data_IF_864876133096
#
_entry.id   IF_864876133096
#
_cell.length_a   1.000
_cell.length_b   1.000
_cell.length_c   1.000
_cell.angle_alpha   90.00
_cell.angle_beta   90.00
_cell.angle_gamma   90.00
#
_symmetry.space_group_name_H-M   'P 1'
#
loop_
_entity.id
_entity.type
_entity.pdbx_description
1 polymer ?
#
# COMPACT_ATOMS: atom_id res chain seq x y z
N UNK A 1 15.84 10.22 -13.15
CA UNK A 1 16.36 9.88 -11.51
C UNK A 1 15.68 9.08 -10.74
N UNK A 2 14.03 9.04 -10.61
CA UNK A 2 13.20 7.61 -10.36
C UNK A 2 13.67 6.30 -10.73
N UNK A 3 13.98 6.14 -11.91
CA UNK A 3 14.52 4.89 -12.39
C UNK A 3 15.34 4.62 -10.99
N UNK A 4 16.78 5.31 -10.98
CA UNK A 4 17.68 4.85 -10.02
C UNK A 4 17.46 4.89 -8.47
N UNK A 5 16.35 6.00 -8.75
CA UNK A 5 15.65 5.59 -6.89
C UNK A 5 15.25 4.47 -6.96
N UNK A 6 14.44 4.38 -7.82
CA UNK A 6 13.65 2.51 -7.61
C UNK A 6 14.45 1.72 -7.17
N UNK A 7 15.56 1.58 -8.15
CA UNK A 7 16.80 0.75 -8.38
C UNK A 7 17.39 0.63 -6.97
N UNK A 8 17.60 1.55 -6.13
CA UNK A 8 18.44 1.83 -5.36
C UNK A 8 17.12 1.35 -4.21
N UNK A 9 16.31 1.77 -4.01
CA UNK A 9 15.18 1.27 -2.98
C UNK A 9 14.79 -0.48 -3.48
N UNK A 10 15.11 -0.96 -4.17
CA UNK A 10 15.04 -2.12 -4.46
C UNK A 10 16.18 -3.20 -4.34
N UNK A 11 17.37 -2.90 -3.87
CA UNK A 11 18.69 -2.90 -4.00
C UNK A 11 18.74 -2.84 -2.06
N UNK A 12 18.35 -1.76 -1.90
CA UNK A 12 18.50 -1.86 -0.02
C UNK A 12 17.54 -3.00 0.48
N UNK A 13 16.34 -2.48 -0.03
CA UNK A 13 14.84 -4.03 0.40
C UNK A 13 15.54 -5.32 0.43
N UNK A 14 16.50 -5.08 -1.05
CA UNK A 14 16.96 -6.93 -0.97
C UNK A 14 17.94 -7.57 -0.07
N UNK A 15 18.42 -6.07 0.59
CA UNK A 15 19.86 -6.69 1.15
C UNK A 15 19.32 -6.63 2.79
N UNK A 16 18.07 -5.53 3.10
CA UNK A 16 17.60 -5.60 4.51
C UNK A 16 16.72 -6.98 4.55
N UNK A 17 15.75 -7.45 3.41
CA UNK A 17 15.78 -9.28 3.55
C UNK A 17 16.07 -10.05 3.96
N UNK A 18 17.57 -9.83 3.95
CA UNK A 18 18.88 -11.28 4.00
C UNK A 18 19.39 -10.93 5.90
N UNK A 19 18.82 -10.31 6.51
CA UNK A 19 19.08 -9.68 7.80
C UNK A 19 18.59 -10.24 9.07
N UNK A 20 18.93 -10.70 9.97
CA UNK A 20 18.03 -10.90 11.37
C UNK A 20 16.83 -10.48 11.85
N UNK A 21 15.73 -11.08 12.36
CA UNK A 21 14.44 -10.51 12.34
C UNK A 21 14.38 -8.82 12.96
N UNK A 22 14.85 -9.08 13.91
CA UNK A 22 15.40 -7.56 14.55
C UNK A 22 15.74 -6.66 13.68
N UNK A 23 17.00 -7.00 13.04
CA UNK A 23 17.44 -6.10 12.34
C UNK A 23 16.36 -5.56 10.88
N UNK A 24 16.20 -6.54 10.76
CA UNK A 24 14.75 -6.31 9.31
C UNK A 24 14.17 -5.14 9.67
N UNK A 25 13.79 -5.43 10.80
CA UNK A 25 12.49 -4.53 11.57
C UNK A 25 13.13 -3.39 11.64
N UNK A 26 14.04 -3.14 12.14
CA UNK A 26 15.35 -1.71 12.31
C UNK A 26 15.79 -1.03 11.02
N UNK A 27 15.94 -2.02 10.26
CA UNK A 27 16.14 -1.11 8.84
C UNK A 27 14.88 -0.80 7.61
N UNK A 28 14.35 -1.49 7.67
CA UNK A 28 13.03 -1.27 7.32
C UNK A 28 12.11 0.02 7.68
N UNK A 29 12.25 0.14 8.41
CA UNK A 29 11.23 1.39 9.81
C UNK A 29 12.44 2.62 8.87
N UNK A 30 13.46 2.50 9.26
CA UNK A 30 14.66 3.74 8.57
C UNK A 30 14.39 3.82 7.08
N UNK A 31 14.21 2.72 6.39
CA UNK A 31 13.86 3.05 4.65
C UNK A 31 12.62 3.52 4.71
N UNK A 32 11.60 3.25 5.22
CA UNK A 32 10.41 3.33 5.16
C UNK A 32 10.22 5.31 5.65
N UNK A 33 10.30 5.25 6.84
CA UNK A 33 9.96 6.92 7.72
C UNK A 33 9.93 7.92 6.97
N UNK A 34 11.22 8.55 5.86
CA UNK A 34 10.97 9.42 5.32
C UNK A 34 10.03 9.19 4.47
N UNK A 35 9.62 8.09 3.84
CA UNK A 35 8.86 8.07 3.13
C UNK A 35 7.30 8.57 3.54
N UNK A 36 7.15 8.04 4.55
CA UNK A 36 5.78 8.63 5.51
C UNK A 36 5.55 9.69 5.60
N UNK A 37 6.57 10.44 5.97
CA UNK A 37 6.39 11.97 6.62
C UNK A 37 6.37 12.98 5.30
N UNK A 38 6.76 11.68 4.13
CA UNK A 38 6.88 13.03 3.11
C UNK A 38 5.61 13.07 2.30
N UNK A 39 5.05 12.03 2.21
CA UNK A 39 3.50 11.52 1.71
C UNK A 39 2.41 12.77 2.59
N UNK A 40 2.75 12.66 3.87
CA UNK A 40 2.07 13.24 5.43
C UNK A 40 1.87 14.46 4.79
N UNK A 41 3.13 15.08 4.30
CA UNK A 41 3.56 16.38 4.40
C UNK A 41 2.61 16.97 2.63
N UNK A 42 2.75 15.89 2.01
CA UNK A 42 1.62 16.40 0.80
C UNK A 42 0.27 16.21 0.83
N UNK A 43 -0.07 15.12 1.75
CA UNK A 43 -1.42 14.70 2.52
C UNK A 43 -1.96 16.59 2.63
N UNK A 44 -1.41 16.70 3.64
CA UNK A 44 -1.68 18.37 4.36
C UNK A 44 -1.08 19.52 3.40
N UNK A 45 -0.26 19.01 2.46
CA UNK A 45 -0.28 20.45 2.05
C UNK A 45 -1.82 21.22 1.59
N UNK A 46 -1.94 22.40 1.58
CA UNK A 46 -3.11 23.30 0.77
C UNK A 46 -2.56 23.03 -0.59
N UNK A 47 -3.42 23.40 -1.51
CA UNK A 47 -3.29 23.36 -3.17
C UNK A 47 -2.76 24.91 -3.15
N UNK A 48 -1.56 24.79 -3.55
CA UNK A 48 -0.63 26.48 -3.82
C UNK A 48 -1.34 26.15 -5.39
N UNK A 49 -2.03 27.33 -5.70
CA UNK A 49 -2.31 28.23 -6.89
C UNK A 49 -0.50 28.62 -7.25
N UNK A 50 -0.27 27.80 -8.18
CA UNK A 50 1.08 28.17 -8.94
C UNK A 50 1.28 28.90 -9.52
N UNK A 51 1.06 30.39 -9.99
CA UNK A 51 1.56 30.94 -11.11
C UNK A 51 2.74 30.92 -11.77
N UNK A 52 2.22 30.53 -12.94
CA UNK A 52 3.44 30.20 -13.81
C UNK A 52 4.09 31.44 -14.07
N UNK A 53 5.42 30.66 -13.43
CA UNK A 53 6.64 32.13 -13.35
C UNK A 53 7.79 31.18 -14.63
N UNK A 54 8.05 31.69 -15.52
CA UNK A 54 8.84 30.71 -16.38
C UNK A 54 10.40 30.74 -16.49
N UNK A 55 10.80 30.52 -14.74
CA UNK A 55 12.19 30.91 -14.71
C UNK A 55 12.60 29.01 -13.68
N UNK A 56 12.49 28.77 -14.33
CA UNK A 56 13.18 27.48 -14.22
C UNK A 56 14.59 27.11 -12.99
N UNK A 57 14.80 26.91 -11.86
CA UNK A 57 15.99 26.69 -11.18
C UNK A 57 15.78 24.72 -11.09
N UNK A 58 16.83 24.08 -10.62
CA UNK A 58 16.51 22.81 -10.61
C UNK A 58 15.90 22.42 -9.60
N UNK A 59 16.31 23.18 -8.10
CA UNK A 59 15.89 23.12 -6.92
C UNK A 59 14.24 23.28 -6.96
N UNK A 60 13.37 24.13 -7.95
CA UNK A 60 11.83 24.34 -7.85
C UNK A 60 11.32 22.94 -8.89
N UNK A 61 12.37 22.87 -9.65
CA UNK A 61 11.92 21.43 -10.17
C UNK A 61 11.55 19.67 -9.72
N UNK A 62 12.31 20.20 -8.51
CA UNK A 62 12.46 18.86 -7.53
C UNK A 62 11.48 18.92 -6.28
N UNK A 63 11.25 20.40 -5.92
CA UNK A 63 9.97 20.96 -5.36
C UNK A 63 9.00 20.31 -5.75
N UNK A 64 8.55 20.68 -6.75
CA UNK A 64 7.54 20.54 -7.42
C UNK A 64 6.94 18.46 -7.61
N UNK A 65 7.99 18.18 -8.38
CA UNK A 65 7.60 16.30 -8.24
C UNK A 65 7.67 15.91 -7.32
N UNK A 66 8.64 16.54 -5.77
CA UNK A 66 8.58 15.88 -4.45
C UNK A 66 6.89 16.31 -4.10
N UNK A 67 5.80 17.66 -4.40
CA UNK A 67 4.87 17.17 -3.85
C UNK A 67 3.52 17.02 -5.08
N UNK A 68 4.22 15.87 -5.68
CA UNK A 68 3.49 14.52 -6.01
C UNK A 68 2.92 13.50 -5.04
N UNK A 69 1.94 13.13 -5.03
CA UNK A 69 1.56 11.79 -4.50
C UNK A 69 2.51 10.71 -4.67
N UNK A 70 1.96 10.55 -6.22
CA UNK A 70 2.27 9.47 -6.88
C UNK A 70 3.77 8.82 -7.11
N UNK A 71 4.64 10.05 -6.64
CA UNK A 71 6.11 9.46 -6.35
C UNK A 71 6.44 8.55 -4.89
N UNK A 72 5.60 9.23 -3.92
CA UNK A 72 5.83 8.37 -2.57
C UNK A 72 5.39 7.36 -2.57
N UNK A 73 4.22 7.08 -3.26
CA UNK A 73 3.19 5.93 -3.03
C UNK A 73 3.99 4.59 -3.77
N UNK A 74 4.89 4.84 -4.97
CA UNK A 74 5.61 4.28 -6.01
C UNK A 74 6.92 3.67 -4.98
N UNK A 75 7.33 4.35 -4.68
CA UNK A 75 8.06 4.10 -3.71
C UNK A 75 7.87 2.96 -2.30
N UNK A 76 6.72 3.00 -1.71
CA UNK A 76 6.53 2.25 -0.78
C UNK A 76 5.82 0.91 -1.80
N UNK A 77 5.31 0.82 -2.90
CA UNK A 77 5.07 -0.45 -3.62
C UNK A 77 6.26 -0.78 -4.17
N UNK A 78 7.42 -0.35 -4.51
CA UNK A 78 8.94 -0.50 -4.85
C UNK A 78 9.34 -1.33 -3.58
N UNK A 79 8.96 -0.96 -2.56
CA UNK A 79 9.95 -1.73 -1.38
C UNK A 79 8.75 -3.04 -0.97
N UNK A 80 7.88 -2.96 -1.08
CA UNK A 80 7.07 -3.73 -0.58
C UNK A 80 6.55 -4.71 -1.79
N UNK A 81 7.03 -4.81 -2.68
CA UNK A 81 7.25 -5.46 -4.06
C UNK A 81 8.35 -6.91 -3.68
N UNK A 82 9.44 -6.44 -2.93
CA UNK A 82 10.85 -7.47 -2.84
C UNK A 82 10.74 -7.80 -1.25
N UNK A 83 9.86 -7.22 -0.59
CA UNK A 83 9.86 -7.86 0.87
C UNK A 83 8.60 -9.40 0.59
N UNK A 84 9.37 -10.16 0.75
CA UNK A 84 8.96 -11.71 0.85
C UNK A 84 7.71 -11.71 1.81
N UNK A 85 6.72 -12.97 1.07
CA UNK A 85 5.51 -12.95 2.21
C UNK A 85 6.17 -13.86 3.45
N UNK A 86 5.93 -13.42 4.32
CA UNK A 86 6.06 -14.01 5.99
C UNK A 86 6.11 -15.24 5.94
N UNK A 87 6.01 -16.48 6.32
CA UNK A 87 6.51 -17.72 6.18
C UNK A 87 6.59 -18.43 7.49
N UNK A 88 6.28 -17.39 8.58
CA UNK A 88 6.41 -17.89 10.06
C UNK A 88 7.66 -18.59 10.80
N UNK A 89 8.65 -17.20 10.07
CA UNK A 89 9.91 -17.74 10.44
C UNK A 89 10.64 -18.76 10.27
N UNK A 90 11.74 -19.13 9.90
CA UNK A 90 12.32 -20.00 9.15
C UNK A 90 13.38 -21.07 10.40
N UNK A 91 12.65 -21.21 11.66
CA UNK A 91 13.00 -21.95 12.39
C UNK A 91 11.79 -22.67 13.48
N UNK A 92 11.34 -23.30 12.74
CA UNK A 92 10.05 -24.28 13.04
C UNK A 92 11.14 -25.11 14.10
N UNK A 93 11.83 -25.14 14.99
CA UNK A 93 12.17 -26.40 15.99
C UNK A 93 10.92 -27.05 16.87
N UNK A 94 10.62 -28.15 16.74
CA UNK A 94 8.98 -28.59 16.92
C UNK A 94 8.81 -28.39 18.65
N UNK A 95 9.24 -27.62 19.19
CA UNK A 95 9.06 -27.63 21.07
C UNK A 95 8.59 -26.49 21.34
N UNK A 96 8.06 -24.84 20.54
CA UNK A 96 7.72 -23.75 20.88
C UNK A 96 6.69 -23.85 20.64
N UNK A 97 5.47 -23.73 21.47
CA UNK A 97 4.02 -23.21 21.89
C UNK A 97 3.73 -21.92 22.01
N UNK A 98 4.47 -21.05 20.66
CA UNK A 98 4.58 -19.97 21.18
C UNK A 98 3.94 -19.32 19.84
N UNK A 99 2.92 -18.53 19.72
CA UNK A 99 2.02 -17.47 18.58
C UNK A 99 3.00 -17.73 17.59
N UNK A 100 2.15 -17.88 16.44
CA UNK A 100 3.27 -17.26 15.17
C UNK A 100 3.81 -16.45 15.43
N UNK A 101 5.28 -16.08 15.18
CA UNK A 101 5.86 -14.98 15.46
C UNK A 101 5.61 -14.38 14.11
N UNK A 102 5.12 -12.73 14.58
CA UNK A 102 4.41 -11.83 13.83
C UNK A 102 5.83 -11.19 12.71
N UNK A 103 5.12 -10.77 11.56
CA UNK A 103 6.08 -10.52 10.42
C UNK A 103 6.83 -9.38 11.48
N UNK A 104 8.50 -8.71 10.92
CA UNK A 104 9.02 -7.85 11.66
C UNK A 104 8.93 -6.63 11.08
N UNK A 105 8.31 -6.82 9.52
CA UNK A 105 7.65 -5.19 9.46
C UNK A 105 5.99 -4.76 9.62
N UNK A 106 5.21 -5.90 10.07
CA UNK A 106 3.83 -5.55 10.53
C UNK A 106 3.73 -3.91 10.95
N UNK A 107 4.60 -3.38 12.00
CA UNK A 107 4.58 -2.27 12.43
C UNK A 107 4.60 -1.10 10.78
N UNK A 108 5.37 -1.22 10.48
CA UNK A 108 6.14 -0.17 9.67
C UNK A 108 4.85 -0.35 8.45
N UNK A 109 4.42 -1.89 7.91
CA UNK A 109 3.15 -1.56 7.02
C UNK A 109 2.23 -1.18 7.94
N UNK A 110 1.50 -1.53 8.73
CA UNK A 110 0.82 -0.65 9.45
C UNK A 110 0.41 0.55 9.42
N UNK A 111 1.39 1.00 9.16
CA UNK A 111 2.28 2.74 9.47
C UNK A 111 1.83 3.61 7.74
N UNK A 112 2.29 2.02 7.27
CA UNK A 112 2.21 2.93 5.78
C UNK A 112 0.69 2.31 5.19
N UNK A 113 0.08 1.43 5.28
CA UNK A 113 -1.41 1.43 5.60
C UNK A 113 -2.18 2.40 5.67
N UNK A 114 -1.68 2.99 6.79
CA UNK A 114 -2.53 4.78 7.29
C UNK A 114 -2.21 5.73 6.69
N UNK A 115 -1.31 5.90 5.71
CA UNK A 115 -0.99 7.21 5.01
C UNK A 115 -1.00 6.61 3.71
N UNK A 116 -1.27 5.34 3.45
CA UNK A 116 -1.97 4.71 2.03
C UNK A 116 -3.50 5.19 1.92
N UNK A 117 -4.07 4.79 3.01
CA UNK A 117 -5.74 5.08 3.36
C UNK A 117 -6.18 6.63 3.08
N UNK A 118 -5.40 7.41 3.84
CA UNK A 118 -5.84 8.78 3.67
C UNK A 118 -5.58 9.20 2.27
N UNK A 119 -4.26 9.01 1.45
CA UNK A 119 -4.42 9.48 0.38
C UNK A 119 -5.48 8.71 -0.78
N UNK A 120 -5.93 7.64 -0.53
CA UNK A 120 -6.91 7.19 -0.91
C UNK A 120 -8.73 7.90 -0.40
N UNK A 121 -8.39 8.45 0.59
CA UNK A 121 -9.84 8.74 0.60
C UNK A 121 -9.22 10.85 0.20
N UNK A 122 -8.07 11.34 0.44
CA UNK A 122 -7.88 12.55 -0.43
C UNK A 122 -8.36 12.98 -1.72
N UNK A 123 -7.84 11.85 -2.17
CA UNK A 123 -7.58 11.45 -4.11
C UNK A 123 -8.33 10.69 -4.74
N UNK A 124 -10.06 10.20 -3.85
CA UNK A 124 -10.92 9.39 -4.21
C UNK A 124 -11.38 9.89 -6.07
N UNK A 125 -11.41 10.84 -6.22
CA UNK A 125 -11.84 11.16 -7.60
C UNK A 125 -10.36 11.19 -8.78
N UNK A 126 -9.71 10.91 -8.01
CA UNK A 126 -7.82 11.30 -8.84
C UNK A 126 -7.96 9.40 -9.41
N UNK A 127 -8.17 8.77 -10.36
CA UNK A 127 -8.30 7.28 -10.84
C UNK A 127 -6.53 7.07 -10.73
N UNK A 128 -5.72 7.67 -11.29
CA UNK A 128 -4.56 7.51 -11.48
C UNK A 128 -3.89 7.60 -9.72
N UNK A 129 -4.07 7.98 -8.93
CA UNK A 129 -3.99 8.03 -7.45
C UNK A 129 -4.05 6.89 -6.85
N UNK A 130 -5.71 6.76 -7.11
CA UNK A 130 -6.13 5.44 -6.36
C UNK A 130 -5.28 4.55 -6.81
N UNK A 131 -5.06 4.31 -8.38
CA UNK A 131 -4.44 3.04 -9.08
C UNK A 131 -3.30 2.71 -8.30
N UNK A 132 -2.52 3.55 -8.32
CA UNK A 132 -1.26 3.63 -7.23
C UNK A 132 -0.99 3.05 -5.26
N UNK A 133 -2.12 3.61 -5.16
CA UNK A 133 -2.05 3.21 -4.08
C UNK A 133 -2.87 2.08 -3.94
N UNK A 134 -3.87 1.18 -4.73
CA UNK A 134 -4.28 -0.02 -4.64
C UNK A 134 -2.51 -0.50 -4.50
N UNK A 135 -2.21 -0.81 -5.80
CA UNK A 135 -0.88 -1.30 -6.06
C UNK A 135 0.21 -1.63 -4.90
N UNK A 136 0.41 -0.54 -4.39
CA UNK A 136 1.08 -0.67 -3.13
C UNK A 136 0.21 -1.23 -1.96
N UNK A 137 -0.92 -0.90 -1.85
CA UNK A 137 -1.52 -1.65 -0.72
C UNK A 137 -1.69 -3.40 -1.16
N UNK A 138 -1.90 -3.87 -2.12
CA UNK A 138 -1.61 -5.12 -2.72
C UNK A 138 -0.20 -5.69 -2.15
N UNK A 139 1.04 -5.06 -2.68
CA UNK A 139 2.35 -5.42 -2.03
C UNK A 139 2.47 -5.57 -0.41
N UNK A 140 1.96 -4.90 0.47
CA UNK A 140 1.62 -4.98 1.53
C UNK A 140 0.96 -5.95 1.75
N UNK A 141 -0.38 -6.29 1.44
CA UNK A 141 -1.26 -7.39 2.27
C UNK A 141 -0.34 -8.77 1.54
N UNK A 142 0.17 -8.35 0.54
CA UNK A 142 0.59 -9.92 0.35
C UNK A 142 2.07 -9.98 1.12
N UNK A 143 2.60 -9.49 1.32
CA UNK A 143 3.98 -9.48 2.03
C UNK A 143 4.05 -9.94 4.04
N UNK A 144 2.55 -9.01 4.24
CA UNK A 144 1.63 -9.92 5.35
C UNK A 144 1.10 -10.84 5.68
N UNK A 145 0.33 -11.57 4.32
CA UNK A 145 -0.73 -12.45 4.23
C UNK A 145 -1.88 -12.20 5.14
N UNK A 146 -2.14 -13.21 6.26
CA UNK A 146 -3.15 -12.74 7.07
C UNK A 146 -2.65 -12.20 7.89
N UNK A 147 -2.05 -11.75 8.34
CA UNK A 147 -1.46 -10.69 9.40
C UNK A 147 -2.20 -9.35 8.79
N UNK A 148 -1.95 -9.08 7.79
CA UNK A 148 -3.29 -7.62 7.80
C UNK A 148 -4.44 -7.36 8.23
N UNK A 149 -5.14 -8.60 8.73
CA UNK A 149 -6.29 -8.24 9.65
C UNK A 149 -6.37 -7.20 9.77
N UNK A 150 -5.22 -6.29 10.39
CA UNK A 150 -6.11 -5.46 11.48
C UNK A 150 -6.16 -4.30 10.58
N UNK A 151 -5.84 -4.04 9.63
CA UNK A 151 -6.67 -3.18 8.46
C UNK A 151 -6.90 -4.06 7.29
N UNK A 152 -7.49 -4.80 7.21
CA UNK A 152 -8.20 -5.22 6.23
C UNK A 152 -10.02 -5.01 6.08
N UNK A 153 -10.48 -5.31 7.42
CA UNK A 153 -11.62 -4.71 7.68
C UNK A 153 -11.75 -3.27 7.17
N UNK A 154 -11.53 -2.35 8.00
CA UNK A 154 -11.32 -0.96 7.48
C UNK A 154 -10.98 -0.71 6.01
N UNK A 155 -10.41 -1.31 5.52
CA UNK A 155 -9.97 -1.46 3.92
C UNK A 155 -10.75 -1.47 3.06
N UNK A 156 -11.86 -2.66 3.23
CA UNK A 156 -12.78 -3.51 2.68
C UNK A 156 -13.92 -2.22 2.72
N UNK A 157 -14.26 -1.56 3.69
CA UNK A 157 -15.41 -0.42 4.54
C UNK A 157 -15.26 0.30 3.55
N UNK A 158 -13.80 1.27 3.38
CA UNK A 158 -13.37 2.10 3.03
C UNK A 158 -13.42 2.21 1.12
N UNK A 159 -13.10 0.90 1.02
CA UNK A 159 -13.16 0.48 -0.32
C UNK A 159 -14.43 0.58 -1.22
N UNK A 160 -16.01 0.20 -0.29
CA UNK A 160 -16.68 0.27 -0.76
C UNK A 160 -17.59 1.49 -0.73
N UNK A 161 -17.10 2.21 0.36
CA UNK A 161 -17.73 3.09 0.27
C UNK A 161 -17.00 4.31 -0.82
N UNK A 162 -15.89 4.41 -1.01
CA UNK A 162 -15.63 5.38 -2.44
C UNK A 162 -15.87 4.19 -3.70
N UNK A 163 -16.25 3.19 -3.41
CA UNK A 163 -16.80 2.48 -4.92
C UNK A 163 -18.06 3.24 -5.17
N UNK A 164 -19.02 2.83 -4.06
CA UNK A 164 -20.35 3.10 -4.15
C UNK A 164 -20.50 5.17 -5.23
N UNK A 165 -19.53 6.14 -4.75
CA UNK A 165 -19.00 7.06 -5.55
C UNK A 165 -18.13 7.18 -6.68
N UNK A 166 -17.18 6.07 -6.27
CA UNK A 166 -16.30 6.47 -7.85
C UNK A 166 -15.85 4.94 -8.52
N UNK A 167 -16.13 4.39 -9.27
CA UNK A 167 -16.44 2.90 -9.85
C UNK A 167 -14.56 2.68 -10.52
N UNK A 168 -13.86 2.76 -9.44
CA UNK A 168 -12.63 2.72 -10.05
C UNK A 168 -12.07 0.85 -10.09
N UNK A 169 -12.15 0.66 -11.19
CA UNK A 169 -11.63 -1.07 -12.02
C UNK A 169 -10.48 -1.58 -10.76
N UNK A 170 -9.25 -0.93 -10.00
CA UNK A 170 -8.36 -1.52 -9.33
C UNK A 170 -8.90 -1.65 -8.11
N UNK A 171 -10.37 -1.20 -7.61
CA UNK A 171 -10.89 -1.87 -6.06
C UNK A 171 -11.15 -3.58 -7.19
N UNK A 172 -11.84 -3.59 -7.88
CA UNK A 172 -12.57 -4.93 -8.11
C UNK A 172 -11.09 -5.99 -8.03
N UNK A 173 -9.63 -5.32 -8.75
CA UNK A 173 -8.39 -6.16 -8.63
C UNK A 173 -8.00 -6.56 -7.14
N UNK A 174 -8.00 -5.06 -6.26
CA UNK A 174 -7.81 -5.51 -5.30
C UNK A 174 -8.59 -5.86 -4.11
N UNK A 175 -9.87 -6.29 -4.17
CA UNK A 175 -10.23 -7.11 -3.82
C UNK A 175 -10.19 -8.95 -3.79
N UNK A 176 -10.08 -9.32 -5.34
CA UNK A 176 -9.58 -10.22 -5.63
C UNK A 176 -8.21 -11.33 -5.35
N UNK A 177 -7.65 -10.26 -4.25
CA UNK A 177 -6.12 -10.02 -3.68
C UNK A 177 -6.57 -10.48 -2.28
N UNK A 178 -7.75 -9.47 -1.51
CA UNK A 178 -8.39 -9.78 -0.14
C UNK A 178 -9.10 -11.41 -0.38
N UNK A 179 -9.56 -11.22 -1.61
CA UNK A 179 -10.33 -12.87 -1.36
C UNK A 179 -9.24 -14.40 -1.54
N UNK A 180 -8.07 -14.29 -2.33
CA UNK A 180 -6.94 -15.14 -2.40
C UNK A 180 -6.62 -14.98 -1.13
N UNK A 181 -6.59 -13.93 -0.60
CA UNK A 181 -5.47 -13.96 1.17
C UNK A 181 -6.33 -14.66 2.21
N UNK A 182 -7.99 -14.18 2.24
CA UNK A 182 -8.99 -14.06 3.22
C UNK A 182 -9.87 -14.81 3.03
N UNK A 183 -9.95 -15.52 1.79
CA UNK A 183 -11.39 -16.26 1.43
C UNK A 183 -11.51 -17.75 2.02
N UNK A 184 -10.79 -18.19 2.84
CA UNK A 184 -10.80 -19.28 4.03
C UNK A 184 -11.31 -18.93 5.29
N UNK A 185 -11.70 -17.24 5.45
CA UNK A 185 -11.53 -17.00 6.84
C UNK A 185 -13.54 -16.80 6.53
N UNK A 186 -13.82 -17.17 7.36
CA UNK A 186 -15.98 -16.70 7.71
C UNK A 186 -16.27 -15.72 8.03
N UNK A 187 -15.43 -14.88 8.92
CA UNK A 187 -15.85 -13.59 9.21
C UNK A 187 -15.47 -12.50 8.34
N UNK A 188 -14.97 -12.80 6.83
CA UNK A 188 -14.41 -11.56 5.89
C UNK A 188 -15.76 -12.24 4.58
N UNK A 189 -16.28 -13.11 4.57
CA UNK A 189 -16.86 -13.89 3.54
C UNK A 189 -17.94 -12.61 3.15
N UNK A 190 -18.38 -12.31 4.42
CA UNK A 190 -19.68 -11.47 3.90
C UNK A 190 -19.30 -10.39 3.14
N UNK A 191 -18.00 -9.65 3.87
CA UNK A 191 -17.88 -8.04 2.75
C UNK A 191 -17.46 -8.27 1.76
N UNK A 192 -16.25 -9.38 1.50
CA UNK A 192 -15.68 -9.56 -0.02
C UNK A 192 -17.10 -10.40 -1.03
N UNK A 193 -17.76 -11.06 -0.36
CA UNK A 193 -18.85 -11.65 -1.00
C UNK A 193 -19.75 -10.05 -1.97
N UNK A 194 -20.14 -9.17 -1.33
CA UNK A 194 -21.03 -7.67 -1.42
C UNK A 194 -20.10 -7.31 -2.47
N UNK A 195 -18.54 -7.36 -2.41
CA UNK A 195 -17.81 -6.42 -3.34
C UNK A 195 -18.04 -7.36 -4.79
N UNK A 196 -17.86 -8.18 -4.44
CA UNK A 196 -18.13 -9.37 -5.95
C UNK A 196 -19.23 -9.50 -6.42
N UNK A 197 -19.78 -9.27 -5.67
CA UNK A 197 -22.17 -9.44 -5.96
C UNK A 197 -21.92 -8.12 -7.20
N UNK A 198 -21.47 -6.76 -6.22
CA UNK A 198 -21.35 -5.43 -6.87
C UNK A 198 -20.53 -5.72 -8.32
N UNK A 199 -19.53 -6.17 -8.55
CA UNK A 199 -18.90 -6.54 -9.90
C UNK A 199 -19.79 -6.85 -10.94
N UNK A 200 -20.69 -7.70 -10.62
CA UNK A 200 -21.81 -8.48 -11.36
C UNK A 200 -22.76 -7.41 -11.71
N UNK A 201 -22.88 -6.55 -11.30
CA UNK A 201 -23.90 -5.46 -11.64
C UNK A 201 -23.27 -4.47 -12.02
N UNK A 202 -21.99 -4.59 -12.44
CA UNK A 202 -21.09 -3.02 -13.43
C UNK A 202 -20.98 -4.06 -15.14
N UNK A 203 -21.13 -5.09 -14.67
CA UNK A 203 -20.94 -6.34 -15.95
C UNK A 203 -22.17 -6.07 -16.62
N UNK A 204 -23.54 -6.05 -15.98
CA UNK A 204 -24.65 -6.05 -16.35
C UNK A 204 -25.08 -4.53 -17.30
N UNK A 205 -24.34 -3.45 -16.74
CA UNK A 205 -24.94 -2.09 -16.68
C UNK A 205 -24.05 -1.85 -17.75
N UNK A 206 -22.93 -2.64 -18.16
CA UNK A 206 -21.63 -1.74 -19.47
C UNK A 206 -22.01 -2.85 -19.92
N UNK A 207 -23.01 -4.14 -20.25
CA UNK A 207 -23.01 -4.85 -21.49
C UNK A 207 -24.63 -4.23 -22.14
N UNK A 208 -25.23 -3.09 -21.67
CA UNK A 208 -26.64 -2.17 -22.19
C UNK A 208 -26.19 -0.96 -22.70
#
# INVERSE_FOLDING_TARGET
METAISSCLKACTMLIMNLPADDIRHRLVELCQPIIERLQMVLTATPVVVANNENEKSADSWARIASEPILWIDRIATIFREVRPWNGGVLRTVNSSDSPDAAPWLDIATELYKVLSEALKRYETTARVVEHCCRSIRFIVRSLGVQSIGFVEPLITQMMDIFSRQQHSCFLYLSSILVDEYGGMESLQPGLMIMLEVSQVLDFIMCV
#
